data_IF_648461971216
#
_entry.id   IF_648461971216
#
_cell.length_a   1.000
_cell.length_b   1.000
_cell.length_c   1.000
_cell.angle_alpha   90.00
_cell.angle_beta   90.00
_cell.angle_gamma   90.00
#
_symmetry.space_group_name_H-M   'P 1'
#
loop_
_entity.id
_entity.type
_entity.pdbx_description
1 polymer ?
#
# COMPACT_ATOMS: atom_id res chain seq x y z
N UNK A 1 -4.84 -31.68 35.03
CA UNK A 1 -5.10 -31.73 33.65
C UNK A 1 -3.41 -30.72 33.36
N UNK A 2 -2.93 -29.88 34.18
CA UNK A 2 -1.51 -30.05 33.82
C UNK A 2 -0.34 -30.89 34.75
N UNK A 3 -0.86 -31.33 35.95
CA UNK A 3 -0.08 -31.85 36.94
C UNK A 3 -0.50 -33.11 36.35
N UNK A 4 -1.44 -33.97 35.88
CA UNK A 4 -1.59 -35.28 35.07
C UNK A 4 0.12 -35.32 34.29
N UNK A 5 -0.23 -34.06 33.09
CA UNK A 5 0.75 -33.93 32.21
C UNK A 5 1.98 -34.34 32.70
N UNK A 6 2.42 -33.31 33.46
CA UNK A 6 3.48 -33.19 34.12
C UNK A 6 3.98 -34.84 35.22
N UNK A 7 3.25 -35.28 35.77
CA UNK A 7 3.32 -36.34 35.89
C UNK A 7 3.84 -37.77 35.16
N UNK A 8 3.24 -38.27 33.91
CA UNK A 8 3.05 -38.56 33.02
C UNK A 8 5.04 -38.36 31.95
N UNK A 9 5.37 -37.18 32.22
CA UNK A 9 6.06 -36.52 31.27
C UNK A 9 7.49 -36.78 32.37
N UNK A 10 7.09 -37.09 33.62
CA UNK A 10 8.37 -37.16 34.78
C UNK A 10 8.64 -38.89 35.05
N UNK A 11 7.23 -39.37 34.41
CA UNK A 11 7.70 -41.30 34.61
C UNK A 11 8.42 -41.15 33.31
N UNK A 12 8.10 -40.87 32.51
CA UNK A 12 8.54 -41.39 30.68
C UNK A 12 8.83 -40.25 29.88
N UNK A 13 10.37 -39.50 30.44
CA UNK A 13 10.89 -38.66 29.67
C UNK A 13 11.19 -38.60 28.25
N UNK A 14 11.24 -40.10 27.84
CA UNK A 14 11.03 -40.49 26.14
C UNK A 14 10.10 -39.97 25.46
N UNK A 15 8.63 -39.82 26.26
CA UNK A 15 7.62 -39.01 25.05
C UNK A 15 8.00 -37.33 25.02
N UNK A 16 8.69 -36.93 25.74
CA UNK A 16 9.16 -35.47 25.38
C UNK A 16 9.92 -35.82 24.13
N UNK A 17 10.64 -36.35 24.19
CA UNK A 17 11.73 -36.83 23.09
C UNK A 17 11.13 -37.36 21.68
N UNK A 18 9.94 -38.32 21.69
CA UNK A 18 9.07 -38.66 20.41
C UNK A 18 8.35 -37.52 20.08
N UNK A 19 7.64 -36.59 20.74
CA UNK A 19 6.96 -35.67 20.55
C UNK A 19 8.02 -34.14 19.86
N UNK A 20 8.97 -33.91 20.10
CA UNK A 20 9.87 -33.14 20.02
C UNK A 20 10.48 -33.70 18.08
N UNK A 21 11.08 -35.00 17.91
CA UNK A 21 11.28 -35.81 17.04
C UNK A 21 9.84 -35.93 15.73
N UNK A 22 8.35 -35.71 16.36
CA UNK A 22 7.30 -35.32 15.62
C UNK A 22 7.09 -34.34 14.92
N UNK A 23 7.28 -33.35 15.55
CA UNK A 23 7.59 -31.72 15.59
C UNK A 23 8.76 -31.44 14.49
N UNK A 24 9.70 -32.26 14.66
CA UNK A 24 11.10 -31.89 13.70
C UNK A 24 10.66 -32.48 12.72
N UNK A 25 10.08 -33.72 12.40
CA UNK A 25 9.90 -34.44 11.16
C UNK A 25 8.90 -33.61 10.40
N UNK A 26 7.80 -33.25 10.85
CA UNK A 26 6.46 -32.37 10.11
C UNK A 26 7.48 -31.17 9.81
N UNK A 27 7.84 -30.43 10.52
CA UNK A 27 8.82 -29.15 9.82
C UNK A 27 9.38 -29.56 8.95
N UNK A 28 10.79 -30.53 8.67
CA UNK A 28 11.61 -30.75 7.86
C UNK A 28 10.54 -31.73 6.81
N UNK A 29 10.03 -32.51 7.13
CA UNK A 29 8.88 -33.14 5.87
C UNK A 29 8.26 -32.10 5.16
N UNK A 30 7.63 -31.18 5.76
CA UNK A 30 6.57 -30.00 4.93
C UNK A 30 7.91 -29.12 4.46
N UNK A 31 9.46 -28.75 4.79
CA UNK A 31 10.29 -28.20 3.93
C UNK A 31 10.74 -28.99 2.58
N UNK A 32 10.65 -30.27 3.10
CA UNK A 32 11.64 -31.26 1.98
C UNK A 32 10.71 -31.43 0.88
N UNK A 33 9.46 -31.07 0.99
CA UNK A 33 8.41 -31.71 0.35
C UNK A 33 8.02 -30.36 -0.90
N UNK A 34 8.10 -29.27 -0.30
CA UNK A 34 7.90 -28.32 -1.02
C UNK A 34 9.35 -27.75 -1.80
N UNK A 35 10.69 -28.42 -1.55
CA UNK A 35 11.36 -28.18 -1.96
C UNK A 35 12.53 -29.18 -3.10
N UNK A 36 11.45 -30.71 -3.12
CA UNK A 36 11.51 -31.61 -3.95
C UNK A 36 11.06 -32.69 -3.96
N UNK A 37 10.16 -32.90 -5.62
CA UNK A 37 9.32 -33.43 -6.23
C UNK A 37 9.66 -35.00 -5.72
N UNK A 38 10.96 -35.58 -5.79
CA UNK A 38 11.35 -36.77 -5.14
C UNK A 38 10.69 -37.23 -3.42
N UNK A 39 10.62 -36.29 -2.70
CA UNK A 39 10.65 -36.60 -1.34
C UNK A 39 8.90 -36.04 -0.85
N UNK A 40 8.33 -35.71 -1.97
CA UNK A 40 7.04 -35.54 -2.09
C UNK A 40 6.25 -37.16 -2.29
N UNK A 41 6.93 -37.73 -2.68
CA UNK A 41 6.48 -38.66 -3.63
C UNK A 41 6.83 -39.96 -2.33
N UNK A 42 7.73 -39.99 -1.76
CA UNK A 42 8.39 -41.24 -0.51
C UNK A 42 7.92 -40.48 0.49
N UNK A 43 6.96 -39.56 1.03
CA UNK A 43 5.80 -39.31 1.80
C UNK A 43 4.33 -39.39 1.63
N UNK A 44 4.08 -39.67 0.46
CA UNK A 44 3.23 -40.27 -0.04
C UNK A 44 1.85 -39.25 -0.19
N UNK A 45 0.52 -39.53 0.57
CA UNK A 45 -0.50 -38.80 0.35
C UNK A 45 -0.42 -37.34 1.16
N UNK A 46 0.54 -37.65 2.22
CA UNK A 46 0.83 -36.38 2.87
C UNK A 46 1.55 -35.10 2.55
N UNK A 47 2.38 -35.71 1.71
CA UNK A 47 3.62 -34.90 1.17
C UNK A 47 2.71 -34.12 -0.37
N UNK A 48 1.85 -34.37 -0.99
CA UNK A 48 0.67 -34.43 -1.87
C UNK A 48 -0.04 -33.14 -1.40
N UNK A 49 -0.65 -33.45 -0.50
CA UNK A 49 -1.69 -32.29 0.41
C UNK A 49 -0.99 -31.14 1.10
N UNK A 50 0.58 -31.08 1.26
CA UNK A 50 1.35 -29.94 2.11
C UNK A 50 1.44 -29.38 0.58
N UNK A 51 2.05 -29.90 -0.78
CA UNK A 51 2.14 -29.18 -1.95
C UNK A 51 1.15 -28.56 -2.32
N UNK A 52 -0.01 -29.42 -2.66
CA UNK A 52 -1.42 -28.59 -3.06
C UNK A 52 -1.53 -27.43 -2.03
N UNK A 53 -1.54 -27.31 -0.67
CA UNK A 53 -2.05 -26.18 -0.17
C UNK A 53 -0.74 -25.12 -0.47
N UNK A 54 0.53 -25.49 -0.77
CA UNK A 54 1.36 -24.66 -0.39
C UNK A 54 1.31 -23.63 -2.31
N UNK A 55 1.12 -24.43 -3.20
CA UNK A 55 0.71 -24.17 -4.50
C UNK A 55 -0.60 -23.33 -4.86
N UNK A 56 -1.63 -23.45 -3.60
CA UNK A 56 -3.16 -22.67 -3.47
C UNK A 56 -2.62 -21.24 -3.19
N UNK A 57 -1.66 -21.53 -2.20
CA UNK A 57 -0.90 -20.18 -1.34
C UNK A 57 -0.33 -19.28 -2.35
N UNK A 58 0.70 -20.17 -2.96
CA UNK A 58 1.42 -19.01 -3.88
C UNK A 58 0.30 -18.62 -5.32
N UNK A 59 -0.66 -19.23 -5.56
CA UNK A 59 -1.60 -18.65 -6.80
C UNK A 59 -2.67 -17.50 -5.98
N UNK A 60 -3.11 -17.16 -4.71
CA UNK A 60 -3.67 -16.64 -4.04
C UNK A 60 -2.57 -15.19 -3.63
N UNK A 61 -1.46 -15.66 -3.40
CA UNK A 61 -0.22 -14.09 -3.20
C UNK A 61 -0.04 -13.97 -4.13
N UNK A 62 0.22 -14.24 -5.57
CA UNK A 62 0.12 -14.09 -6.93
C UNK A 62 -0.78 -12.90 -7.35
N UNK A 63 -2.09 -13.79 -7.36
CA UNK A 63 -3.73 -12.65 -7.35
C UNK A 63 -3.46 -11.51 -7.00
N UNK A 64 -2.97 -11.50 -5.62
CA UNK A 64 -3.21 -10.26 -4.37
C UNK A 64 -1.99 -9.41 -5.09
N UNK A 65 -0.88 -10.01 -5.40
CA UNK A 65 0.16 -8.81 -5.78
C UNK A 65 0.12 -8.38 -6.98
N UNK A 66 -0.45 -9.33 -8.20
CA UNK A 66 -1.18 -8.68 -9.31
C UNK A 66 -2.40 -7.59 -9.05
N UNK A 67 -3.59 -7.16 -8.22
CA UNK A 67 -4.43 -6.69 -7.80
C UNK A 67 -3.69 -5.29 -7.15
N UNK A 68 -3.04 -5.90 -6.09
CA UNK A 68 -2.28 -4.41 -5.52
C UNK A 68 -1.49 -3.59 -6.70
N UNK A 69 -0.86 -4.18 -7.53
CA UNK A 69 -0.03 -3.52 -8.96
C UNK A 69 -1.34 -2.76 -9.28
N UNK A 70 -2.41 -3.44 -9.64
CA UNK A 70 -3.45 -2.79 -10.46
C UNK A 70 -3.98 -1.79 -9.82
N UNK A 71 -3.94 -1.84 -7.98
CA UNK A 71 -4.35 -0.62 -7.29
C UNK A 71 -3.29 0.55 -7.51
N UNK A 72 -1.99 0.28 -7.26
CA UNK A 72 -1.29 1.43 -7.26
C UNK A 72 -0.68 1.81 -9.04
N UNK A 73 -1.19 1.17 -10.06
CA UNK A 73 -1.62 2.06 -11.35
C UNK A 73 -2.36 2.63 -11.49
N UNK A 74 -3.52 2.57 -10.76
CA UNK A 74 -4.54 3.43 -10.84
C UNK A 74 -4.90 4.40 -10.05
N UNK A 75 -4.19 4.44 -9.03
CA UNK A 75 -4.09 5.50 -7.86
C UNK A 75 -2.90 6.68 -8.27
N UNK A 76 -1.58 6.22 -9.07
CA UNK A 76 -0.75 6.98 -9.18
C UNK A 76 -0.89 8.13 -9.93
N UNK A 77 -2.04 7.96 -11.25
CA UNK A 77 -2.38 9.11 -12.29
C UNK A 77 -3.31 10.32 -11.40
N UNK A 78 -4.26 9.41 -10.62
CA UNK A 78 -5.28 9.76 -10.01
C UNK A 78 -4.31 11.11 -8.57
N UNK A 79 -3.48 10.33 -8.00
CA UNK A 79 -2.61 11.28 -7.16
C UNK A 79 -2.10 12.66 -7.56
N UNK A 80 -1.73 12.04 -8.95
CA UNK A 80 -0.54 13.23 -9.76
C UNK A 80 -1.58 14.62 -10.19
N UNK A 81 -2.55 13.80 -10.54
CA UNK A 81 -4.18 14.92 -10.82
C UNK A 81 -4.33 15.59 -9.69
N UNK A 82 -4.45 15.31 -8.65
CA UNK A 82 -4.94 15.75 -7.92
C UNK A 82 -4.00 16.41 -7.25
N UNK A 83 -2.97 16.45 -6.97
CA UNK A 83 -1.10 17.05 -6.94
C UNK A 83 -1.15 18.77 -7.71
N UNK A 84 -1.37 18.24 -8.90
CA UNK A 84 -1.40 19.54 -9.76
C UNK A 84 -2.76 20.17 -9.88
N UNK A 85 -3.60 19.72 -9.52
CA UNK A 85 -4.98 20.77 -9.23
C UNK A 85 -4.67 21.65 -8.17
N UNK A 86 -3.87 20.73 -6.56
CA UNK A 86 -3.93 21.18 -5.42
C UNK A 86 -2.97 22.90 -5.84
N UNK A 87 -1.40 22.39 -6.30
CA UNK A 87 -0.54 23.04 -7.29
C UNK A 87 -1.48 24.50 -7.72
N UNK A 88 -2.20 24.37 -8.60
CA UNK A 88 -3.17 25.24 -9.58
C UNK A 88 -4.01 26.03 -8.22
N UNK A 89 -4.74 25.93 -7.77
CA UNK A 89 -5.56 26.17 -6.52
C UNK A 89 -4.69 27.28 -5.36
N UNK A 90 -3.46 26.79 -5.01
CA UNK A 90 -2.68 27.52 -4.17
C UNK A 90 -1.94 28.60 -5.01
N UNK A 91 -1.55 28.75 -6.16
CA UNK A 91 -0.90 29.47 -7.09
C UNK A 91 -1.94 31.09 -7.42
N UNK A 92 -3.21 30.55 -7.33
CA UNK A 92 -4.33 30.81 -7.62
C UNK A 92 -4.59 31.78 -6.50
N UNK A 93 -4.74 31.43 -4.86
CA UNK A 93 -4.79 31.65 -3.43
C UNK A 93 -4.06 32.90 -3.12
N UNK A 94 -2.65 32.91 -3.64
CA UNK A 94 -1.51 33.80 -3.69
C UNK A 94 -1.60 34.95 -4.49
N UNK A 95 -2.18 34.44 -6.29
CA UNK A 95 -2.78 35.61 -6.55
C UNK A 95 -3.73 36.52 -6.28
N UNK A 96 -4.75 36.07 -5.72
CA UNK A 96 -6.14 36.42 -5.26
C UNK A 96 -5.42 37.73 -3.88
N UNK A 97 -4.74 36.93 -3.12
CA UNK A 97 -4.58 37.39 -1.81
C UNK A 97 -3.71 38.82 -1.83
N UNK A 98 -2.72 38.63 -3.27
CA UNK A 98 -1.30 40.01 -3.61
C UNK A 98 -3.15 40.74 -4.47
N UNK A 99 -3.87 40.30 -5.10
CA UNK A 99 -4.61 41.53 -5.99
C UNK A 99 -5.05 42.24 -4.97
N UNK A 100 -5.94 41.17 -3.94
CA UNK A 100 -7.26 42.32 -3.09
C UNK A 100 -6.04 43.08 -2.03
N UNK A 101 -4.71 42.72 -1.78
CA UNK A 101 -3.46 43.46 -1.11
C UNK A 101 -3.42 44.74 -2.29
N UNK A 102 -3.30 44.67 -3.01
CA UNK A 102 -2.73 46.11 -4.17
C UNK A 102 -4.13 46.54 -4.20
N UNK A 103 -4.96 46.28 -4.31
CA UNK A 103 -6.39 47.32 -4.45
C UNK A 103 -6.49 48.06 -3.20
N UNK A 104 -6.66 47.50 -1.69
CA UNK A 104 -6.54 47.93 -0.53
C UNK A 104 -5.72 48.98 -0.63
N UNK A 105 -4.31 49.07 -0.91
CA UNK A 105 -3.04 49.76 -0.76
C UNK A 105 -4.01 50.88 -1.61
N UNK A 106 -4.09 50.73 -3.10
CA UNK A 106 -5.01 51.50 -4.02
C UNK A 106 -5.66 52.40 -3.15
N UNK A 107 -6.66 51.40 -3.12
CA UNK A 107 -7.89 52.16 -2.41
C UNK A 107 -7.83 52.92 -1.46
N UNK A 108 -6.62 52.91 -0.59
CA UNK A 108 -6.05 54.28 0.64
C UNK A 108 -5.39 55.26 0.45
N UNK A 109 -4.55 54.93 -0.82
CA UNK A 109 -3.77 56.25 -1.30
C UNK A 109 -4.49 57.30 -2.09
N UNK A 110 -5.44 56.64 -2.82
CA UNK A 110 -6.23 57.30 -4.04
C UNK A 110 -7.76 57.18 -3.87
N UNK A 111 -8.13 56.48 -3.00
CA UNK A 111 -9.50 56.41 -2.94
C UNK A 111 -9.89 55.28 -3.56
N UNK A 112 -11.42 54.96 -3.69
CA UNK A 112 -12.21 53.55 -4.63
C UNK A 112 -12.26 53.94 -5.61
N UNK A 113 -11.02 53.95 -5.80
CA UNK A 113 -10.93 53.73 -7.69
C UNK A 113 -10.22 52.26 -7.76
N UNK A 114 -10.96 51.08 -8.48
CA UNK A 114 -10.51 49.84 -9.08
C UNK A 114 -9.25 50.31 -10.49
N UNK A 115 -7.89 50.38 -9.62
CA UNK A 115 -6.89 50.17 -11.07
C UNK A 115 -6.41 48.57 -11.52
N UNK A 116 -6.39 48.83 -12.83
CA UNK A 116 -6.47 47.83 -13.22
C UNK A 116 -4.89 47.29 -12.74
N UNK A 117 -4.65 46.01 -13.24
CA UNK A 117 -5.65 45.20 -13.63
C UNK A 117 -7.05 44.14 -13.29
N UNK A 118 -7.95 44.40 -13.86
CA UNK A 118 -9.21 43.64 -13.27
C UNK A 118 -8.70 42.20 -12.52
N UNK A 119 -9.47 42.22 -11.95
CA UNK A 119 -9.35 40.43 -11.13
C UNK A 119 -10.18 39.47 -12.44
N UNK A 120 -9.23 38.03 -12.49
CA UNK A 120 -9.59 37.27 -12.92
C UNK A 120 -10.18 36.21 -11.66
N UNK A 121 -11.27 35.52 -12.51
CA UNK A 121 -11.90 33.85 -11.81
C UNK A 121 -10.75 33.51 -11.81
N UNK A 122 -11.23 32.31 -11.20
CA UNK A 122 -10.41 30.88 -11.05
C UNK A 122 -10.30 30.24 -12.20
N UNK A 123 -11.48 30.03 -13.07
CA UNK A 123 -11.32 29.51 -14.62
C UNK A 123 -10.81 30.74 -15.90
N UNK A 124 -10.80 31.55 -15.56
CA UNK A 124 -9.68 32.25 -16.33
C UNK A 124 -8.05 32.43 -15.88
N UNK A 125 -7.92 32.23 -14.81
CA UNK A 125 -6.36 32.32 -14.36
C UNK A 125 -6.36 30.76 -14.57
N UNK A 126 -6.49 29.41 -14.49
CA UNK A 126 -6.26 28.04 -15.40
C UNK A 126 -5.90 28.38 -16.54
N UNK A 127 -7.18 28.80 -17.48
CA UNK A 127 -6.87 28.89 -19.47
C UNK A 127 -5.68 29.50 -19.35
N UNK A 128 -5.35 30.87 -18.57
CA UNK A 128 -3.95 31.81 -18.76
C UNK A 128 -2.98 31.27 -18.42
N UNK A 129 -2.88 29.56 -17.70
CA UNK A 129 -1.71 29.10 -17.03
C UNK A 129 -1.62 27.96 -18.43
N UNK A 130 -2.55 27.41 -19.23
CA UNK A 130 -2.32 26.83 -19.91
C UNK A 130 -2.45 26.99 -20.88
N UNK A 131 -2.79 28.49 -21.32
CA UNK A 131 -2.40 29.19 -22.90
C UNK A 131 -0.60 28.94 -22.49
N UNK A 132 0.24 29.92 -21.21
CA UNK A 132 1.47 30.05 -20.95
C UNK A 132 2.03 28.69 -21.07
N UNK A 133 1.61 27.36 -21.19
CA UNK A 133 2.82 25.98 -21.44
C UNK A 133 3.20 25.87 -20.07
N UNK A 134 2.41 26.08 -18.69
CA UNK A 134 3.15 26.23 -17.06
C UNK A 134 2.86 25.00 -16.96
N UNK A 135 1.81 24.05 -17.38
CA UNK A 135 0.91 22.88 -17.12
C UNK A 135 0.47 22.04 -18.53
#
# INVERSE_FOLDING_TARGET
>A
MPDDVAALLQGHPWLLLVMLVAIVIRYVGQLLSEASESWAKVLGPLGRRWRSKAERRRFVEAADLADLRRQVDNLAPRVESMTEKVAMYDDYLQYDANWHRDINLHGAERGWEFPPPEHISFLAFMRQRQQAGDF
#
